data_IF_528819001460
#
_entry.id   IF_528819001460
#
_cell.length_a   1.000
_cell.length_b   1.000
_cell.length_c   1.000
_cell.angle_alpha   90.00
_cell.angle_beta   90.00
_cell.angle_gamma   90.00
#
_symmetry.space_group_name_H-M   'P 1'
#
loop_
_entity.id
_entity.type
_entity.pdbx_description
1 polymer ?
#
# COMPACT_ATOMS: atom_id res chain seq x y z
N UNK A 1 8.29 -20.17 1.86
CA UNK A 1 7.97 -18.53 2.88
C UNK A 1 7.41 -18.05 1.92
N UNK A 2 6.15 -17.44 1.68
CA UNK A 2 5.37 -16.44 1.33
C UNK A 2 5.75 -14.49 1.46
N UNK A 3 5.32 -14.06 0.62
CA UNK A 3 6.15 -12.41 0.46
C UNK A 3 4.84 -11.72 -0.15
N UNK A 4 4.72 -10.89 0.40
CA UNK A 4 3.62 -10.21 0.36
C UNK A 4 4.22 -8.67 0.28
N UNK A 5 4.08 -8.05 -1.19
CA UNK A 5 4.07 -6.20 -1.72
C UNK A 5 3.06 -6.03 -1.95
N UNK A 6 2.50 -5.03 -0.44
CA UNK A 6 1.43 -4.29 -1.08
C UNK A 6 1.85 -2.35 -1.49
N UNK A 7 1.28 -2.53 -2.72
CA UNK A 7 1.79 -0.82 -3.01
C UNK A 7 0.64 -0.18 -2.92
N UNK A 8 0.89 0.91 -2.18
CA UNK A 8 -0.45 1.69 -1.61
C UNK A 8 -0.10 3.46 -1.33
N UNK A 9 -1.52 4.03 -2.05
CA UNK A 9 -1.52 5.62 -1.48
C UNK A 9 -2.09 5.60 -0.18
N UNK A 10 -1.23 5.95 1.12
CA UNK A 10 -1.88 6.33 2.62
C UNK A 10 -3.17 6.75 2.59
N UNK A 11 -3.43 7.55 1.59
CA UNK A 11 -4.35 8.61 1.53
C UNK A 11 -5.73 8.34 0.78
N UNK A 12 -5.87 6.58 0.15
CA UNK A 12 -6.79 6.52 -0.27
C UNK A 12 -7.63 5.50 0.07
N UNK A 13 -8.75 5.43 0.41
CA UNK A 13 -9.45 4.72 1.10
C UNK A 13 -9.63 3.07 0.34
N UNK A 14 -9.02 2.87 -0.78
CA UNK A 14 -8.97 1.68 -1.66
C UNK A 14 -7.89 0.81 -0.93
N UNK A 15 -6.89 1.67 -0.68
CA UNK A 15 -6.04 1.01 0.21
C UNK A 15 -5.69 0.58 1.17
N UNK A 16 -6.31 1.16 2.31
CA UNK A 16 -6.90 0.80 3.93
C UNK A 16 -7.86 -0.38 3.86
N UNK A 17 -8.46 -0.71 2.71
CA UNK A 17 -9.01 -2.39 2.41
C UNK A 17 -8.04 -3.17 2.66
N UNK A 18 -7.62 -3.09 1.05
CA UNK A 18 -6.35 -3.74 0.36
C UNK A 18 -5.27 -4.06 1.22
N UNK A 19 -4.78 -2.89 2.64
CA UNK A 19 -3.64 -3.74 4.20
C UNK A 19 -4.83 -4.24 4.46
N UNK A 20 -5.93 -4.23 4.91
CA UNK A 20 -6.57 -5.18 6.15
C UNK A 20 -7.04 -6.59 5.40
N UNK A 21 -6.91 -6.51 3.81
CA UNK A 21 -6.84 -7.66 3.16
C UNK A 21 -5.89 -8.39 3.92
N UNK A 22 -4.47 -7.98 3.67
CA UNK A 22 -3.40 -8.40 3.39
C UNK A 22 -2.70 -8.49 5.48
N UNK A 23 -3.78 -8.07 6.30
CA UNK A 23 -3.57 -7.86 7.69
C UNK A 23 -3.97 -9.75 7.91
N UNK A 24 -5.45 -8.93 7.28
CA UNK A 24 -6.38 -10.61 7.77
C UNK A 24 -5.84 -11.97 7.19
N UNK A 25 -5.38 -11.93 5.75
CA UNK A 25 -4.64 -13.14 4.99
C UNK A 25 -3.18 -13.75 6.04
N UNK A 26 -3.05 -12.32 6.62
CA UNK A 26 -1.71 -12.85 7.73
C UNK A 26 -1.91 -13.64 8.86
N UNK A 27 -3.08 -12.98 9.70
CA UNK A 27 -3.62 -13.86 10.77
C UNK A 27 -4.15 -15.08 10.17
N UNK A 28 -5.52 -14.86 9.28
CA UNK A 28 -5.94 -16.68 8.67
C UNK A 28 -5.00 -17.59 8.40
N UNK A 29 -3.82 -17.34 7.92
CA UNK A 29 -3.38 -18.90 7.04
C UNK A 29 -2.27 -19.14 7.91
N UNK A 30 -2.24 -20.65 7.95
CA UNK A 30 -1.25 -21.22 8.47
C UNK A 30 0.19 -21.37 8.03
N UNK A 31 0.27 -20.46 6.73
CA UNK A 31 1.54 -20.19 6.43
C UNK A 31 1.81 -18.80 6.71
N UNK A 32 3.81 -19.28 7.01
CA UNK A 32 4.46 -18.01 7.47
C UNK A 32 4.56 -17.17 6.26
N UNK A 33 3.52 -15.86 6.53
CA UNK A 33 3.44 -14.46 5.43
C UNK A 33 4.45 -13.47 6.02
N UNK A 34 5.83 -13.09 5.41
CA UNK A 34 5.94 -11.78 5.28
C UNK A 34 5.20 -10.94 4.27
N UNK A 35 4.92 -9.62 4.59
CA UNK A 35 4.48 -8.68 4.48
C UNK A 35 5.21 -7.29 4.26
N UNK A 36 5.05 -6.60 3.22
CA UNK A 36 5.46 -5.32 3.40
C UNK A 36 4.23 -3.94 2.26
N UNK A 37 4.30 -2.97 2.87
CA UNK A 37 3.07 -2.30 2.59
C UNK A 37 4.32 -0.94 1.76
N UNK A 38 4.13 -0.97 0.70
CA UNK A 38 5.01 0.26 0.00
C UNK A 38 4.38 1.39 -0.42
N UNK A 39 4.47 2.42 0.12
CA UNK A 39 4.39 3.85 -0.08
C UNK A 39 4.76 3.83 -1.62
N UNK A 40 3.53 4.21 -2.70
CA UNK A 40 3.68 4.48 -3.92
C UNK A 40 3.39 6.52 -4.30
N UNK A 41 4.56 6.85 -4.98
CA UNK A 41 4.36 8.49 -5.04
C UNK A 41 4.92 8.48 -6.48
N UNK A 42 3.53 8.69 -7.44
CA UNK A 42 3.80 9.30 -8.75
C UNK A 42 2.46 9.85 -9.23
N UNK A 43 2.92 10.72 -10.67
CA UNK A 43 1.62 11.52 -11.07
C UNK A 43 0.61 10.61 -11.55
N UNK A 44 0.34 9.21 -11.32
CA UNK A 44 -0.94 8.40 -11.76
C UNK A 44 -1.55 8.59 -10.27
N UNK A 45 -0.86 7.83 -9.44
CA UNK A 45 -1.68 8.48 -8.13
C UNK A 45 -2.33 9.33 -7.73
N UNK A 46 -1.77 9.95 -7.90
CA UNK A 46 -2.08 11.77 -7.90
C UNK A 46 -3.06 11.88 -7.97
N UNK A 47 -3.26 12.35 -9.56
CA UNK A 47 -4.20 12.53 -10.49
C UNK A 47 -5.18 11.68 -10.19
N UNK A 48 -5.27 10.47 -9.52
CA UNK A 48 -6.47 9.25 -9.33
C UNK A 48 -7.07 9.85 -8.01
N UNK A 49 -6.08 10.35 -7.24
CA UNK A 49 -6.68 10.35 -5.67
C UNK A 49 -7.81 11.87 -5.89
N UNK A 50 -7.39 12.48 -6.92
CA UNK A 50 -7.76 14.06 -7.44
C UNK A 50 -9.33 13.75 -7.58
N UNK A 51 -9.18 12.88 -8.52
CA UNK A 51 -10.38 12.09 -9.47
C UNK A 51 -11.39 11.89 -8.53
N UNK A 52 -10.69 11.08 -7.29
CA UNK A 52 -11.74 10.49 -6.53
C UNK A 52 -12.37 11.55 -5.61
N UNK A 53 -11.54 13.26 -5.14
CA UNK A 53 -12.06 13.99 -4.29
C UNK A 53 -13.13 14.57 -5.42
N UNK A 54 -13.25 14.42 -6.54
CA UNK A 54 -14.09 15.08 -7.63
C UNK A 54 -12.94 16.76 -7.90
N UNK A 55 -11.95 16.59 -7.75
CA UNK A 55 -11.12 17.54 -8.21
C UNK A 55 -10.71 17.44 -9.56
N UNK A 56 -10.56 18.21 -10.63
CA UNK A 56 -10.07 17.88 -11.84
C UNK A 56 -8.36 17.65 -12.19
N UNK A 57 -8.11 16.86 -12.82
CA UNK A 57 -6.63 15.54 -12.55
C UNK A 57 -5.85 17.02 -13.22
N UNK A 58 -5.86 18.24 -14.07
CA UNK A 58 -5.59 19.25 -14.77
C UNK A 58 -5.02 20.36 -13.52
N UNK A 59 -5.46 20.38 -12.72
CA UNK A 59 -5.50 21.44 -11.06
C UNK A 59 -4.14 21.06 -10.85
N UNK A 60 -3.01 21.97 -11.27
CA UNK A 60 -1.59 21.88 -10.96
C UNK A 60 -1.53 22.26 -9.24
N UNK A 61 -1.92 23.11 -8.99
CA UNK A 61 -2.40 23.69 -7.07
C UNK A 61 -2.78 22.30 -6.56
N UNK A 62 -3.44 21.99 -6.84
CA UNK A 62 -4.09 20.69 -5.94
C UNK A 62 -3.15 19.58 -6.38
N UNK A 63 -2.72 19.23 -7.68
CA UNK A 63 -1.86 18.13 -7.36
C UNK A 63 -0.37 18.75 -6.45
N UNK A 64 -0.02 19.35 -6.82
CA UNK A 64 1.03 19.97 -5.73
C UNK A 64 0.84 19.61 -4.05
N UNK A 65 -0.21 20.36 -3.72
CA UNK A 65 -0.75 19.80 -2.31
C UNK A 65 -0.89 18.20 -2.11
N UNK A 66 -1.47 17.59 -2.72
CA UNK A 66 -1.90 15.98 -2.40
C UNK A 66 -0.30 15.77 -2.06
N UNK A 67 0.72 15.59 -3.45
CA UNK A 67 1.54 15.08 -3.83
C UNK A 67 2.96 15.45 -2.38
N UNK A 68 2.92 17.17 -1.86
CA UNK A 68 3.57 17.07 -0.93
C UNK A 68 2.52 16.82 0.56
N UNK A 69 1.57 16.29 0.41
CA UNK A 69 1.25 15.89 1.48
C UNK A 69 1.53 14.41 2.16
N UNK A 70 1.13 13.52 0.77
CA UNK A 70 1.25 12.66 0.46
C UNK A 70 2.95 11.63 0.89
N UNK A 71 4.12 12.87 -0.11
CA UNK A 71 5.73 12.61 0.43
C UNK A 71 5.94 12.59 1.99
N UNK A 72 5.16 13.81 2.50
CA UNK A 72 5.09 14.00 4.05
C UNK A 72 4.91 12.81 5.03
N UNK A 73 3.35 12.37 4.85
CA UNK A 73 2.66 11.07 4.85
C UNK A 73 3.74 9.93 4.88
N UNK A 74 4.37 9.58 3.98
CA UNK A 74 5.51 9.05 2.98
C UNK A 74 6.67 8.98 4.06
N UNK A 75 7.34 10.24 4.22
CA UNK A 75 8.47 9.91 5.38
C UNK A 75 7.79 9.65 6.97
N UNK A 76 6.80 10.27 7.61
CA UNK A 76 6.35 9.84 8.47
C UNK A 76 6.04 8.31 8.68
N UNK A 77 5.84 7.70 8.02
CA UNK A 77 5.35 6.12 8.05
C UNK A 77 7.08 5.78 8.21
N UNK A 78 7.95 5.91 7.24
CA UNK A 78 9.13 5.53 6.80
C UNK A 78 9.91 5.69 8.45
N UNK A 79 10.01 7.06 9.24
CA UNK A 79 10.36 6.85 10.08
C UNK A 79 9.59 6.21 11.39
N UNK A 80 8.26 6.16 11.31
CA UNK A 80 7.71 4.82 12.21
C UNK A 80 8.46 3.81 12.26
N UNK A 81 8.35 3.06 11.02
CA UNK A 81 9.39 1.76 10.65
C UNK A 81 10.56 1.65 11.27
N UNK A 82 11.59 2.77 11.44
CA UNK A 82 12.65 2.23 12.19
C UNK A 82 12.65 2.21 13.61
N UNK A 83 11.30 2.34 14.16
CA UNK A 83 11.07 1.79 15.53
C UNK A 83 10.44 0.39 15.81
N UNK A 84 10.76 -0.29 14.68
CA UNK A 84 9.85 -1.70 14.56
C UNK A 84 8.93 -1.59 13.30
N UNK A 85 8.93 -2.46 12.87
CA UNK A 85 7.62 -2.96 11.78
C UNK A 85 6.01 -2.72 12.21
N UNK A 86 6.01 -3.64 13.45
CA UNK A 86 4.79 -3.41 14.11
C UNK A 86 4.11 -1.76 14.45
N UNK A 87 4.94 -1.07 14.99
CA UNK A 87 5.03 0.39 15.35
C UNK A 87 4.44 0.98 14.26
N UNK A 88 5.53 0.99 12.83
CA UNK A 88 5.13 1.82 11.80
C UNK A 88 3.58 1.01 11.34
N UNK A 89 3.60 0.35 10.98
CA UNK A 89 1.98 -0.13 10.71
C UNK A 89 1.17 0.58 11.15
N UNK A 90 1.21 0.15 12.93
CA UNK A 90 0.22 1.07 13.24
C UNK A 90 -0.20 2.37 13.40
N UNK A 91 1.08 2.96 13.01
CA UNK A 91 1.14 4.47 12.72
C UNK A 91 0.44 4.86 11.56
N UNK A 92 0.96 4.02 10.53
CA UNK A 92 0.08 4.64 9.05
C UNK A 92 -1.38 4.31 9.33
N UNK A 93 -2.16 2.90 9.76
CA UNK A 93 -3.33 2.94 10.36
C UNK A 93 -4.12 3.59 10.57
N UNK A 94 -3.47 4.02 11.98
CA UNK A 94 -3.55 5.13 12.73
C UNK A 94 -4.03 6.53 12.35
N UNK A 95 -3.13 7.28 11.19
CA UNK A 95 -3.04 8.18 10.85
C UNK A 95 -3.80 8.10 9.38
N UNK A 96 -3.86 7.26 8.60
CA UNK A 96 -5.18 7.03 7.69
C UNK A 96 -6.47 6.94 8.26
N UNK A 97 -7.07 6.59 9.84
CA UNK A 97 -8.41 6.68 10.32
C UNK A 97 -8.46 7.65 10.63
N UNK A 98 -7.83 8.98 11.42
CA UNK A 98 -7.41 10.03 11.48
C UNK A 98 -7.72 11.18 10.47
N UNK A 99 -7.30 10.91 9.26
CA UNK A 99 -7.64 11.96 8.25
C UNK A 99 -8.32 11.07 6.94
N UNK A 100 -8.75 9.82 6.85
CA UNK A 100 -9.76 9.45 5.99
C UNK A 100 -10.65 8.63 6.73
N UNK A 101 -10.60 8.74 7.75
CA UNK A 101 -12.55 8.42 8.74
C UNK A 101 -13.00 9.68 9.14
N UNK A 102 -11.64 10.24 10.00
CA UNK A 102 -12.45 11.08 11.05
C UNK A 102 -12.12 12.58 10.55
N UNK A 103 -11.74 12.79 9.07
CA UNK A 103 -11.87 13.80 8.76
C UNK A 103 -10.93 15.00 8.46
N UNK A 104 -9.50 14.78 9.09
CA UNK A 104 -8.77 15.39 9.94
C UNK A 104 -7.24 15.89 8.81
N UNK A 105 -6.95 16.90 9.06
CA UNK A 105 -6.19 17.71 7.99
C UNK A 105 -4.94 17.05 8.32
N UNK A 106 -4.21 17.01 7.42
CA UNK A 106 -2.45 16.51 8.08
C UNK A 106 -1.69 18.10 8.39
N UNK A 107 -1.30 17.27 10.02
CA UNK A 107 -0.67 18.04 10.29
C UNK A 107 0.45 18.08 11.63
N UNK A 108 1.67 18.47 11.76
CA UNK A 108 2.83 18.12 12.68
C UNK A 108 2.15 17.53 14.13
N UNK A 109 0.58 18.43 14.92
CA UNK A 109 0.02 17.78 15.80
C UNK A 109 -0.57 17.03 16.18
N UNK A 110 -1.05 16.41 14.76
CA UNK A 110 -2.25 15.21 14.30
C UNK A 110 -0.76 13.99 14.35
N UNK A 111 0.07 14.15 13.42
CA UNK A 111 1.22 13.40 13.63
C UNK A 111 1.91 13.24 14.73
N UNK A 112 2.46 13.81 15.97
CA UNK A 112 2.61 13.81 17.08
C UNK A 112 2.07 12.81 18.12
N UNK A 113 0.75 13.82 18.15
CA UNK A 113 -0.51 12.60 18.85
C UNK A 113 -0.97 10.92 18.17
N UNK A 114 -0.45 10.64 17.13
CA UNK A 114 -0.68 9.45 16.17
C UNK A 114 0.68 8.81 16.46
N UNK A 115 2.02 8.93 16.67
CA UNK A 115 2.97 8.90 17.31
C UNK A 115 3.47 8.11 18.57
N UNK A 116 2.41 9.18 19.36
CA UNK A 116 2.63 8.57 20.74
C UNK A 116 1.54 7.68 21.33
N UNK A 117 0.26 7.44 20.56
CA UNK A 117 -0.95 6.75 20.66
C UNK A 117 -0.13 5.45 20.44
N UNK A 118 0.97 5.19 19.55
CA UNK A 118 1.38 4.09 18.61
C UNK A 118 2.52 4.18 19.41
N UNK A 119 2.86 4.44 20.69
CA UNK A 119 3.98 3.99 20.97
C UNK A 119 5.45 4.31 20.89
N UNK A 120 5.84 5.19 19.63
CA UNK A 120 6.18 5.59 18.96
C UNK A 120 7.71 6.56 19.92
N UNK A 121 8.80 6.61 19.53
CA UNK A 121 9.59 7.57 20.55
C UNK A 121 9.21 8.47 19.81
N UNK A 122 9.06 10.01 20.53
CA UNK A 122 8.65 10.71 19.81
C UNK A 122 10.05 11.60 19.36
N UNK A 123 10.82 12.07 19.80
CA UNK A 123 12.18 12.58 19.89
C UNK A 123 13.14 11.98 18.39
N UNK A 124 13.50 10.50 18.75
CA UNK A 124 13.60 9.92 17.72
C UNK A 124 13.09 9.98 16.56
N UNK A 125 11.80 9.99 16.47
CA UNK A 125 10.82 9.60 15.37
C UNK A 125 10.65 11.23 14.76
N UNK A 126 10.81 11.89 15.33
CA UNK A 126 11.32 13.74 14.75
C UNK A 126 12.17 14.24 13.70
N UNK A 127 12.97 13.41 14.62
CA UNK A 127 14.46 13.76 14.07
C UNK A 127 14.62 12.62 12.58
N UNK A 128 14.00 11.35 12.87
CA UNK A 128 13.98 10.71 11.46
C UNK A 128 13.53 11.00 10.50
N UNK A 129 12.16 11.66 10.66
CA UNK A 129 11.28 11.98 9.34
C UNK A 129 11.86 12.86 8.40
N UNK A 130 12.47 13.88 9.03
CA UNK A 130 13.66 14.37 8.10
C UNK A 130 15.37 14.26 7.60
N UNK A 131 15.15 12.87 8.12
CA UNK A 131 16.36 12.69 7.77
C UNK A 131 16.84 12.39 6.50
N UNK A 132 18.09 12.27 5.87
CA UNK A 132 18.53 11.16 4.60
C UNK A 132 17.69 9.84 4.17
N UNK A 133 18.05 9.00 5.72
CA UNK A 133 17.22 7.57 5.79
C UNK A 133 16.01 7.45 5.15
N UNK A 134 15.16 8.47 5.91
CA UNK A 134 13.72 8.65 5.18
C UNK A 134 13.82 8.53 4.44
N UNK A 135 14.54 9.52 3.53
CA UNK A 135 14.46 9.94 1.59
C UNK A 135 15.08 8.54 1.14
N UNK A 136 15.76 7.99 1.60
CA UNK A 136 16.78 6.82 1.26
C UNK A 136 15.45 5.55 1.17
N UNK A 137 14.93 5.08 2.09
CA UNK A 137 14.52 3.88 2.23
C UNK A 137 12.80 4.63 1.47
N UNK A 138 12.29 6.00 1.16
CA UNK A 138 11.34 6.09 0.16
C UNK A 138 11.75 6.00 -1.11
N UNK A 139 12.94 6.43 -1.53
CA UNK A 139 13.45 6.27 -2.80
C UNK A 139 13.82 4.66 -3.29
N UNK A 140 14.28 3.88 -2.45
CA UNK A 140 13.91 2.46 -1.92
C UNK A 140 12.76 1.97 -2.86
N UNK A 141 11.79 2.44 -2.07
CA UNK A 141 10.00 1.77 -2.62
C UNK A 141 10.08 2.25 -3.63
N UNK A 142 10.47 3.60 -4.39
CA UNK A 142 10.22 4.05 -5.38
C UNK A 142 10.52 3.13 -6.76
N UNK A 143 12.05 2.29 -6.02
CA UNK A 143 13.01 1.82 -7.61
C UNK A 143 12.40 0.40 -7.23
N UNK A 144 11.70 -0.16 -6.49
CA UNK A 144 11.21 -1.96 -6.23
C UNK A 144 10.06 -1.88 -6.68
N UNK A 145 8.84 -0.25 -6.75
CA UNK A 145 7.68 -0.37 -7.47
C UNK A 145 8.18 -0.01 -9.17
N UNK A 146 8.87 0.63 -9.72
CA UNK A 146 9.29 1.03 -10.72
C UNK A 146 10.58 -0.59 -11.46
N UNK A 147 10.94 -1.77 -10.85
CA UNK A 147 11.67 -2.77 -11.25
C UNK A 147 10.41 -3.72 -11.22
N UNK A 148 9.33 -3.62 -10.66
CA UNK A 148 8.05 -4.55 -10.79
C UNK A 148 7.12 -3.93 -12.04
N UNK A 149 7.38 -2.76 -12.62
CA UNK A 149 6.32 -2.03 -13.04
C UNK A 149 5.29 -1.73 -12.88
N UNK A 150 4.98 -1.63 -11.44
CA UNK A 150 4.26 -1.15 -10.86
C UNK A 150 3.89 0.49 -10.70
N UNK A 151 2.51 0.75 -11.41
CA UNK A 151 2.59 2.32 -11.78
C UNK A 151 1.53 2.65 -10.70
N UNK A 152 0.22 1.89 -10.60
CA UNK A 152 -1.29 1.87 -9.82
C UNK A 152 -1.06 1.66 -8.45
N UNK A 153 -1.61 2.23 -7.29
CA UNK A 153 -1.77 2.01 -6.12
C UNK A 153 -2.90 1.13 -5.36
N UNK A 154 -2.79 0.14 -4.36
CA UNK A 154 -3.67 -0.88 -4.38
C UNK A 154 -3.38 -2.36 -5.36
N UNK A 155 -2.28 -2.31 -5.45
CA UNK A 155 -1.47 -3.51 -6.49
C UNK A 155 -0.80 -4.49 -5.38
N UNK A 156 -1.08 -5.88 -5.28
CA UNK A 156 -0.39 -6.65 -4.60
C UNK A 156 0.69 -7.33 -5.37
N UNK A 157 1.85 -7.76 -5.28
CA UNK A 157 2.79 -8.71 -5.48
C UNK A 157 3.36 -9.89 -4.76
N UNK A 158 2.87 -11.16 -4.65
CA UNK A 158 3.07 -12.27 -3.91
C UNK A 158 3.80 -13.29 -4.62
N UNK A 159 4.80 -13.34 -3.77
CA UNK A 159 6.15 -14.85 -3.88
C UNK A 159 5.81 -16.08 -3.05
N UNK A 160 5.53 -16.77 -3.54
CA UNK A 160 5.37 -18.12 -2.72
C UNK A 160 6.57 -18.88 -3.52
N UNK A 161 7.40 -18.96 -3.13
CA UNK A 161 8.87 -20.04 -3.55
C UNK A 161 8.59 -21.29 -3.57
N UNK A 162 7.48 -21.51 -2.70
CA UNK A 162 7.31 -23.05 -2.51
C UNK A 162 6.15 -23.34 -3.70
N UNK A 163 5.57 -22.57 -4.31
CA UNK A 163 4.36 -23.15 -5.30
C UNK A 163 5.19 -22.29 -7.07
N UNK A 164 5.77 -21.37 -6.57
CA UNK A 164 6.24 -20.78 -8.42
C UNK A 164 6.88 -20.01 -8.01
N UNK A 165 8.76 -19.96 -9.04
CA UNK A 165 9.51 -19.68 -9.34
C UNK A 165 9.56 -18.20 -9.64
N UNK A 166 8.00 -17.34 -9.97
CA UNK A 166 8.10 -15.95 -10.22
C UNK A 166 7.11 -15.56 -9.37
N UNK A 167 7.12 -13.90 -8.96
CA UNK A 167 5.92 -13.47 -8.59
C UNK A 167 4.62 -13.02 -9.10
N UNK A 168 3.55 -13.11 -8.78
CA UNK A 168 2.00 -12.81 -9.39
C UNK A 168 2.10 -11.33 -8.84
N UNK A 169 1.24 -10.26 -9.70
CA UNK A 169 0.60 -9.23 -9.67
C UNK A 169 -0.85 -9.12 -9.52
N UNK A 170 -1.48 -8.64 -8.79
CA UNK A 170 -2.58 -9.21 -8.23
C UNK A 170 -3.22 -7.47 -7.90
N UNK A 171 -4.12 -7.04 -9.16
CA UNK A 171 -4.31 -5.41 -9.34
C UNK A 171 -6.29 -5.48 -8.99
N UNK A 172 -6.51 -4.59 -8.02
CA UNK A 172 -7.99 -4.73 -7.62
C UNK A 172 -8.59 -5.82 -7.01
N UNK A 173 -7.63 -6.31 -5.93
CA UNK A 173 -7.88 -7.38 -5.52
C UNK A 173 -8.90 -7.37 -3.99
N UNK A 174 -9.61 -8.60 -3.87
CA UNK A 174 -10.33 -8.69 -2.71
C UNK A 174 -9.88 -9.49 -1.75
N UNK A 175 -9.97 -9.98 -0.77
CA UNK A 175 -9.41 -10.87 0.63
C UNK A 175 -9.27 -12.61 -0.29
N UNK A 176 -10.88 -13.18 -1.08
CA UNK A 176 -10.80 -14.20 -1.49
C UNK A 176 -9.90 -14.22 -2.22
N UNK A 177 -9.68 -13.45 -3.60
CA UNK A 177 -8.77 -13.73 -4.62
C UNK A 177 -7.21 -14.25 -4.14
N UNK A 178 -7.17 -12.83 -2.68
CA UNK A 178 -5.94 -13.18 -2.44
C UNK A 178 -5.34 -14.43 -1.67
N UNK A 179 -6.69 -14.94 -0.95
CA UNK A 179 -6.71 -15.95 -0.06
C UNK A 179 -6.35 -17.62 -0.81
N UNK A 180 -7.26 -17.29 -2.00
CA UNK A 180 -7.37 -18.33 -3.17
C UNK A 180 -5.87 -18.41 -3.93
N UNK A 181 -5.19 -17.20 -4.12
CA UNK A 181 -3.70 -17.64 -4.95
C UNK A 181 -2.79 -17.96 -3.95
N UNK A 182 -3.00 -17.71 -2.42
CA UNK A 182 -2.19 -18.06 -1.85
C UNK A 182 -2.55 -19.62 -1.04
N UNK A 183 -3.73 -20.07 -1.25
CA UNK A 183 -3.71 -21.19 -0.83
C UNK A 183 -3.72 -22.30 -2.03
N UNK A 184 -3.07 -21.48 -3.24
CA UNK A 184 -3.00 -22.73 -4.69
C UNK A 184 -4.38 -23.01 -5.26
N UNK A 185 -5.45 -22.04 -4.61
CA UNK A 185 -6.87 -22.39 -5.47
C UNK A 185 -7.07 -21.76 -6.59
N UNK A 186 -5.96 -21.06 -7.24
CA UNK A 186 -6.06 -20.12 -8.52
C UNK A 186 -4.52 -20.11 -9.09
N UNK A 187 -4.93 -20.82 -10.23
CA UNK A 187 -4.03 -20.85 -11.20
C UNK A 187 -3.18 -19.92 -11.94
N UNK A 188 -2.31 -18.58 -11.82
CA UNK A 188 -2.55 -16.97 -12.24
C UNK A 188 -2.54 -17.37 -13.90
N UNK A 189 -1.69 -18.27 -14.86
CA UNK A 189 -1.64 -18.33 -16.12
C UNK A 189 -3.40 -18.85 -16.55
N UNK A 190 -4.02 -19.88 -15.92
CA UNK A 190 -5.43 -20.31 -16.14
C UNK A 190 -6.30 -19.37 -16.16
N UNK A 191 -6.41 -18.61 -14.59
CA UNK A 191 -7.07 -17.48 -14.62
C UNK A 191 -7.25 -16.10 -15.09
N UNK A 192 -5.92 -15.71 -15.65
CA UNK A 192 -5.71 -15.14 -16.40
C UNK A 192 -6.18 -14.98 -18.07
N UNK A 193 -5.70 -16.25 -18.67
CA UNK A 193 -6.75 -16.13 -19.32
C UNK A 193 -8.11 -16.40 -19.93
N UNK A 194 -8.52 -16.69 -18.74
CA UNK A 194 -10.17 -16.77 -18.41
C UNK A 194 -10.39 -15.00 -18.18
N UNK A 195 -9.84 -14.38 -17.59
CA UNK A 195 -10.46 -12.84 -17.60
C UNK A 195 -10.38 -12.09 -18.78
N UNK A 196 -9.79 -12.60 -19.45
CA UNK A 196 -10.02 -11.94 -20.72
C UNK A 196 -11.15 -12.25 -21.93
N UNK A 197 -11.80 -13.65 -21.58
CA UNK A 197 -12.72 -14.12 -22.28
C UNK A 197 -14.33 -14.20 -21.86
N UNK A 198 -13.41 -13.89 -20.29
CA UNK A 198 -14.82 -13.88 -20.09
C UNK A 198 -15.63 -12.29 -19.88
N UNK A 199 -16.81 -11.80 -20.22
CA UNK A 199 -17.72 -10.76 -20.46
C UNK A 199 -18.22 -10.50 -18.72
N UNK A 200 -17.66 -9.52 -18.28
CA UNK A 200 -18.93 -8.82 -17.50
C UNK A 200 -19.71 -9.33 -16.37
N UNK A 201 -19.18 -10.70 -15.77
CA UNK A 201 -20.36 -10.99 -14.89
C UNK A 201 -19.81 -10.98 -13.37
N UNK A 202 -19.07 -11.74 -13.17
CA UNK A 202 -19.12 -12.61 -11.79
C UNK A 202 -17.47 -12.53 -11.57
N UNK A 203 -16.79 -11.96 -11.69
CA UNK A 203 -15.21 -12.45 -11.05
C UNK A 203 -15.27 -10.65 -10.89
N UNK A 204 -15.18 -9.96 -9.68
CA UNK A 204 -15.15 -8.37 -9.21
C UNK A 204 -13.85 -8.00 -9.62
N UNK A 205 -13.48 -7.50 -10.81
CA UNK A 205 -12.14 -6.76 -11.25
C UNK A 205 -10.57 -7.06 -11.01
N UNK A 206 -10.48 -8.39 -10.34
CA UNK A 206 -8.87 -8.68 -9.75
C UNK A 206 -8.53 -8.94 -11.42
N UNK A 207 -7.26 -8.56 -11.84
CA UNK A 207 -6.37 -8.71 -12.53
C UNK A 207 -5.25 -9.87 -12.40
N UNK A 208 -5.23 -10.47 -12.93
CA UNK A 208 -3.82 -11.30 -12.39
C UNK A 208 -3.03 -11.20 -13.63
N UNK A 209 -1.40 -10.57 -13.42
CA UNK A 209 -0.11 -10.89 -13.85
C UNK A 209 0.80 -11.72 -13.44
N UNK A 210 1.61 -12.48 -14.51
CA UNK A 210 3.34 -13.04 -13.94
C UNK A 210 4.14 -11.81 -14.08
N UNK A 211 4.80 -11.50 -12.99
CA UNK A 211 6.09 -10.70 -13.42
C UNK A 211 7.51 -11.88 -13.71
#
# INVERSE_FOLDING_TARGET
VLEVYLFVNPLANQCVRAEQNVLRLANDSDKQIQFQFVPLLNINVIQRALKCQGIKASDWHAQNQQSQTLYRVILDYKAALFQGKKRGRNFLIALQSAMLKAGQHYSEELVKTVATNCQIDLDMFMEDRDSDLAKQAFHADQRLASEMNITEASSAVVFDCDQYDYGVLLEHFNYTTLFDLVNGNLDPFQDATRATNASCASLANAQLHVL
#
